data_IF_808396050271
#
_entry.id   IF_808396050271
#
_cell.length_a   1.000
_cell.length_b   1.000
_cell.length_c   1.000
_cell.angle_alpha   90.00
_cell.angle_beta   90.00
_cell.angle_gamma   90.00
#
_symmetry.space_group_name_H-M   'P 1'
#
loop_
_entity.id
_entity.type
_entity.pdbx_description
1 polymer ?
#
# COMPACT_ATOMS: atom_id res chain seq x y z
N UNK A 1 33.16 -2.82 9.49
CA UNK A 1 32.78 -2.64 8.46
C UNK A 1 31.73 -0.65 9.06
N UNK A 2 31.46 0.02 8.81
CA UNK A 2 30.62 1.04 9.49
C UNK A 2 29.32 1.39 8.94
N UNK A 3 28.59 1.59 9.87
CA UNK A 3 27.13 2.29 9.29
C UNK A 3 27.27 3.24 7.94
N UNK A 4 28.24 3.84 8.66
CA UNK A 4 28.09 5.43 7.72
C UNK A 4 29.37 5.29 6.23
N UNK A 5 29.47 3.66 5.95
CA UNK A 5 30.24 3.56 4.77
C UNK A 5 28.81 4.06 3.77
N UNK A 6 29.22 4.24 2.31
CA UNK A 6 28.12 4.58 1.22
C UNK A 6 27.78 3.39 0.59
N UNK A 7 27.93 2.07 0.75
CA UNK A 7 27.74 1.08 0.13
C UNK A 7 26.72 0.81 1.28
N UNK A 8 26.40 1.25 2.47
CA UNK A 8 25.42 0.73 3.10
C UNK A 8 23.86 1.27 2.90
N UNK A 9 22.73 0.39 3.06
CA UNK A 9 21.47 1.14 2.80
C UNK A 9 20.82 1.72 3.72
N UNK A 10 21.19 3.27 3.42
CA UNK A 10 20.60 3.80 4.34
C UNK A 10 19.10 3.68 4.61
N UNK A 11 17.87 3.38 3.66
CA UNK A 11 16.91 3.20 3.59
C UNK A 11 16.48 1.92 4.83
N UNK A 12 17.67 0.93 4.47
CA UNK A 12 17.46 -0.64 5.21
C UNK A 12 17.59 -0.13 6.75
N UNK A 13 19.07 0.45 7.61
CA UNK A 13 19.12 1.41 8.44
C UNK A 13 17.72 1.97 9.27
N UNK A 14 16.89 2.43 8.31
CA UNK A 14 15.56 3.33 9.04
C UNK A 14 14.40 2.52 8.46
N UNK A 15 14.49 1.02 8.44
CA UNK A 15 13.61 0.32 8.68
C UNK A 15 12.30 0.36 7.07
N UNK A 16 12.90 0.96 6.03
CA UNK A 16 12.27 1.46 4.81
C UNK A 16 12.55 1.17 3.14
N UNK A 17 13.65 -0.13 3.17
CA UNK A 17 13.85 -0.30 1.96
C UNK A 17 12.96 -1.17 1.28
N UNK A 18 12.83 -0.56 0.29
CA UNK A 18 12.04 -1.28 -0.42
C UNK A 18 12.50 -3.17 -1.25
N UNK A 19 13.06 -3.13 -1.23
CA UNK A 19 13.68 -4.67 -1.37
C UNK A 19 13.63 -5.55 -0.66
N UNK A 20 13.50 -5.39 0.81
CA UNK A 20 13.22 -5.86 2.05
C UNK A 20 12.04 -6.11 1.97
N UNK A 21 11.33 -4.76 2.01
CA UNK A 21 9.83 -5.18 2.64
C UNK A 21 8.94 -5.69 1.33
N UNK A 22 9.22 -5.75 -0.06
CA UNK A 22 8.83 -6.37 -1.26
C UNK A 22 9.47 -8.23 -1.48
N UNK A 23 10.35 -8.16 -0.29
CA UNK A 23 11.06 -9.87 -0.84
C UNK A 23 9.79 -10.71 -1.18
N UNK A 24 10.37 -11.74 -1.97
CA UNK A 24 9.29 -13.03 -1.87
C UNK A 24 7.76 -12.41 -2.40
N UNK A 25 7.77 -11.20 -2.87
CA UNK A 25 6.49 -10.70 -3.63
C UNK A 25 6.38 -10.69 -4.74
N UNK A 26 5.38 -10.80 -5.19
CA UNK A 26 4.97 -10.86 -7.06
C UNK A 26 5.63 -9.15 -7.95
N UNK A 27 6.10 -8.55 -6.95
CA UNK A 27 6.92 -7.28 -7.04
C UNK A 27 8.51 -7.30 -6.66
N UNK A 28 9.14 -8.82 -6.36
CA UNK A 28 10.45 -8.54 -5.70
C UNK A 28 11.50 -8.02 -6.64
N UNK A 29 12.08 -6.65 -6.44
CA UNK A 29 13.26 -6.11 -6.85
C UNK A 29 14.43 -6.99 -7.10
N UNK A 30 14.42 -8.22 -6.58
CA UNK A 30 15.30 -8.90 -5.91
C UNK A 30 16.65 -8.39 -4.88
N UNK A 31 17.97 -8.93 -4.80
CA UNK A 31 18.68 -8.57 -4.03
C UNK A 31 18.90 -6.77 -4.05
N UNK A 32 19.07 -6.02 -3.04
CA UNK A 32 19.58 -4.88 -2.80
C UNK A 32 21.23 -4.66 -3.75
N UNK A 33 21.59 -3.69 -3.94
CA UNK A 33 22.52 -2.98 -4.43
C UNK A 33 23.68 -2.57 -3.42
N UNK A 34 22.81 -2.27 -1.94
CA UNK A 34 23.39 -2.00 -1.11
C UNK A 34 23.26 -2.65 -0.05
N UNK A 35 24.27 -2.72 1.10
CA UNK A 35 24.82 -3.97 2.14
C UNK A 35 23.64 -3.71 2.97
N UNK A 36 22.55 -4.88 3.60
CA UNK A 36 21.73 -5.00 4.39
C UNK A 36 22.33 -6.01 5.84
N UNK A 37 22.96 -5.19 6.33
CA UNK A 37 23.37 -5.77 8.08
C UNK A 37 22.67 -5.53 9.02
N UNK A 38 22.27 -6.41 9.66
CA UNK A 38 21.54 -6.11 10.93
C UNK A 38 22.12 -5.67 12.12
N UNK A 39 23.64 -5.74 12.53
CA UNK A 39 24.65 -5.44 13.17
C UNK A 39 24.55 -3.81 12.84
N UNK A 40 24.72 -3.71 12.10
CA UNK A 40 24.88 -1.92 11.13
C UNK A 40 23.63 -1.29 11.45
N UNK A 41 22.19 -1.59 11.85
CA UNK A 41 21.66 -0.87 12.12
C UNK A 41 21.07 -0.73 13.28
N UNK A 42 21.57 -2.01 14.03
CA UNK A 42 21.96 -1.75 15.73
C UNK A 42 22.86 -0.95 15.66
N UNK A 43 23.56 -0.68 15.08
CA UNK A 43 24.76 0.16 15.46
C UNK A 43 23.82 1.68 15.24
N UNK A 44 23.36 2.33 14.17
CA UNK A 44 22.45 3.00 13.82
C UNK A 44 21.95 3.46 14.60
N UNK A 45 20.78 2.74 14.90
CA UNK A 45 19.67 3.10 16.25
C UNK A 45 20.36 3.64 17.24
N UNK A 46 21.46 3.02 17.91
CA UNK A 46 22.09 3.48 18.85
C UNK A 46 22.63 4.47 18.61
N UNK A 47 23.01 4.79 17.45
CA UNK A 47 23.88 6.35 17.20
C UNK A 47 23.21 7.61 17.37
N UNK A 48 21.80 7.49 16.42
CA UNK A 48 20.82 8.09 16.42
C UNK A 48 20.26 8.80 17.41
N UNK A 49 20.54 7.90 18.24
CA UNK A 49 19.70 8.44 19.32
C UNK A 49 20.53 9.85 20.16
N UNK A 50 21.83 9.51 19.70
CA UNK A 50 22.60 10.98 20.24
C UNK A 50 22.65 11.95 19.53
N UNK A 51 23.06 11.53 18.06
CA UNK A 51 23.18 12.80 17.02
C UNK A 51 22.28 12.59 15.55
N UNK A 52 21.76 13.66 15.17
CA UNK A 52 21.20 13.76 14.45
C UNK A 52 22.24 13.24 12.75
N UNK A 53 22.34 12.36 12.15
CA UNK A 53 22.42 11.46 10.60
C UNK A 53 22.14 12.00 9.41
N UNK A 54 20.76 12.34 9.85
CA UNK A 54 19.97 13.16 8.28
C UNK A 54 20.08 12.12 7.10
N UNK A 55 20.39 10.98 7.38
CA UNK A 55 19.66 9.74 6.58
C UNK A 55 18.50 9.63 6.02
N UNK A 56 17.37 10.13 6.94
CA UNK A 56 16.08 10.72 6.52
C UNK A 56 15.99 11.65 4.55
N UNK A 57 16.77 12.01 4.73
CA UNK A 57 16.93 12.54 3.41
C UNK A 57 16.90 11.95 2.09
N UNK A 58 17.75 11.10 2.25
CA UNK A 58 18.43 9.36 1.42
C UNK A 58 17.11 8.90 1.37
N UNK A 59 16.72 8.16 2.89
CA UNK A 59 15.21 7.51 2.31
C UNK A 59 14.37 8.13 1.93
N UNK A 60 13.91 9.47 1.92
CA UNK A 60 12.85 9.93 1.63
C UNK A 60 13.09 9.86 -0.27
N UNK A 61 14.03 10.16 -0.39
CA UNK A 61 14.21 10.43 -2.25
C UNK A 61 14.21 9.23 -2.48
N UNK A 62 14.23 8.12 -2.01
CA UNK A 62 14.46 6.95 -2.33
C UNK A 62 12.97 6.19 -2.60
N UNK A 63 12.56 6.85 -1.51
CA UNK A 63 10.97 6.23 -1.67
C UNK A 63 10.39 6.96 -2.37
N UNK A 64 10.39 8.31 -2.30
CA UNK A 64 9.66 9.55 -3.20
C UNK A 64 9.74 8.88 -4.36
N UNK A 65 10.95 8.62 -5.19
CA UNK A 65 11.41 7.88 -6.32
C UNK A 65 10.39 6.79 -6.41
N UNK A 66 10.46 5.68 -6.07
CA UNK A 66 9.70 4.41 -5.82
C UNK A 66 8.28 4.33 -5.94
N UNK A 67 7.90 5.22 -5.12
CA UNK A 67 6.52 5.08 -5.27
C UNK A 67 6.03 5.92 -6.60
N UNK A 68 6.34 7.32 -6.74
CA UNK A 68 5.92 7.94 -7.94
C UNK A 68 6.18 6.81 -9.21
N UNK A 69 7.24 6.09 -9.39
CA UNK A 69 7.25 4.68 -10.36
C UNK A 69 6.05 3.74 -10.04
N UNK A 70 5.88 3.59 -9.08
CA UNK A 70 4.41 2.57 -8.45
C UNK A 70 3.15 3.37 -8.84
N UNK A 71 3.07 4.65 -8.58
CA UNK A 71 1.66 5.42 -9.03
C UNK A 71 1.70 5.35 -10.69
N UNK A 72 2.95 5.93 -11.47
CA UNK A 72 2.78 5.62 -12.97
C UNK A 72 2.53 4.39 -13.05
N UNK A 73 2.83 3.52 -12.81
CA UNK A 73 2.67 1.97 -13.32
C UNK A 73 0.79 1.89 -13.21
N UNK A 74 0.02 2.12 -11.98
CA UNK A 74 -1.07 1.87 -11.39
C UNK A 74 -1.74 2.85 -12.60
N UNK A 75 -1.48 3.73 -12.71
CA UNK A 75 -2.29 4.75 -13.74
C UNK A 75 -2.31 3.87 -15.11
N UNK A 76 -1.00 3.53 -15.85
CA UNK A 76 -1.07 3.05 -16.85
C UNK A 76 -2.16 1.43 -17.12
N UNK A 77 -1.85 0.87 -15.90
CA UNK A 77 -2.31 -0.31 -15.80
C UNK A 77 -4.08 0.14 -15.78
N UNK A 78 -4.59 1.12 -14.86
CA UNK A 78 -6.01 1.83 -14.89
C UNK A 78 -6.28 2.31 -16.16
N UNK A 79 -5.70 2.81 -17.02
CA UNK A 79 -5.94 3.20 -18.55
C UNK A 79 -6.14 2.07 -19.15
N UNK A 80 -5.25 1.17 -19.36
CA UNK A 80 -5.25 -0.06 -20.12
C UNK A 80 -6.17 -0.61 -20.07
N UNK A 81 -6.82 -0.72 -18.72
CA UNK A 81 -8.26 -1.46 -18.63
C UNK A 81 -9.29 -1.00 -18.75
N UNK A 82 -9.07 0.79 -18.55
CA UNK A 82 -10.16 1.21 -19.38
C UNK A 82 -10.58 1.32 -20.44
N UNK A 83 -9.71 0.96 -21.10
CA UNK A 83 -9.59 1.25 -23.16
C UNK A 83 -10.22 -0.53 -23.49
N UNK A 84 -10.01 -1.54 -22.70
CA UNK A 84 -10.86 -2.73 -22.36
C UNK A 84 -12.05 -2.92 -22.54
N UNK A 85 -12.49 -2.23 -21.40
CA UNK A 85 -13.67 -1.68 -20.81
C UNK A 85 -14.50 -0.82 -21.36
N UNK A 86 -14.12 -0.01 -22.46
CA UNK A 86 -14.63 1.01 -23.06
C UNK A 86 -16.25 0.76 -23.31
N UNK A 87 -16.72 -0.38 -23.77
CA UNK A 87 -17.93 -0.97 -24.13
C UNK A 87 -18.80 -0.88 -22.63
N UNK A 88 -18.46 -0.77 -21.58
CA UNK A 88 -19.34 -0.34 -20.48
C UNK A 88 -19.75 1.35 -20.46
N UNK A 89 -21.10 1.53 -20.58
CA UNK A 89 -21.01 2.81 -20.29
C UNK A 89 -20.91 3.37 -19.10
N UNK A 90 -21.90 4.63 -19.27
CA UNK A 90 -21.12 5.52 -17.69
C UNK A 90 -21.42 4.91 -16.69
N UNK A 91 -23.38 4.54 -16.80
CA UNK A 91 -24.02 3.76 -15.43
C UNK A 91 -23.40 2.99 -15.07
N UNK A 92 -23.26 1.94 -16.16
CA UNK A 92 -22.27 0.62 -15.85
C UNK A 92 -20.87 0.61 -14.93
N UNK A 93 -20.02 1.25 -15.59
CA UNK A 93 -19.31 1.70 -14.92
C UNK A 93 -19.14 2.48 -13.34
N UNK A 94 -20.12 3.62 -13.26
CA UNK A 94 -20.59 3.57 -11.80
C UNK A 94 -20.69 2.54 -11.06
N UNK A 95 -22.05 1.59 -10.90
CA UNK A 95 -22.39 0.43 -10.64
C UNK A 95 -21.19 -0.25 -10.55
N UNK A 96 -20.95 -0.91 -11.15
CA UNK A 96 -19.20 -1.83 -11.06
C UNK A 96 -18.31 -1.25 -10.08
N UNK A 97 -18.02 -0.15 -9.99
CA UNK A 97 -16.93 1.09 -8.89
C UNK A 97 -17.90 0.99 -7.44
N UNK A 98 -19.16 1.04 -7.36
CA UNK A 98 -19.63 0.62 -6.16
C UNK A 98 -19.54 -1.24 -5.87
N UNK A 99 -19.84 -1.71 -6.72
CA UNK A 99 -19.65 -3.23 -6.01
C UNK A 99 -17.99 -3.43 -5.76
N UNK A 100 -16.91 -2.75 -6.61
CA UNK A 100 -15.39 -2.86 -5.88
C UNK A 100 -15.17 -2.57 -4.36
N UNK A 101 -15.58 -1.11 -4.42
CA UNK A 101 -15.55 -0.61 -3.08
C UNK A 101 -15.75 -1.30 -1.88
N UNK A 102 -17.25 -1.87 -1.78
CA UNK A 102 -17.98 -2.60 -1.05
C UNK A 102 -17.12 -4.10 -1.01
N UNK A 103 -16.11 -4.78 -2.54
CA UNK A 103 -14.96 -5.58 -2.09
C UNK A 103 -14.40 -5.23 -1.35
N UNK A 104 -13.73 -4.32 -1.57
CA UNK A 104 -12.60 -4.16 -0.73
C UNK A 104 -12.39 -3.29 0.60
N UNK A 105 -13.36 -2.98 0.77
CA UNK A 105 -14.41 -2.73 2.68
C UNK A 105 -14.36 -4.27 2.90
N UNK A 106 -15.09 -5.26 2.59
CA UNK A 106 -15.18 -6.29 2.69
C UNK A 106 -13.76 -7.59 3.08
N UNK A 107 -12.93 -7.00 1.92
CA UNK A 107 -11.62 -7.73 1.92
C UNK A 107 -10.71 -7.14 3.29
N UNK A 108 -10.68 -5.76 3.39
CA UNK A 108 -10.11 -4.69 4.42
C UNK A 108 -10.61 -5.09 5.49
N UNK A 109 -12.10 -5.47 5.42
CA UNK A 109 -12.08 -6.12 7.58
C UNK A 109 -11.98 -7.28 7.95
N UNK A 110 -12.51 -8.05 6.60
CA UNK A 110 -11.79 -9.61 6.81
C UNK A 110 -10.34 -9.67 7.07
N UNK A 111 -9.41 -9.19 6.30
CA UNK A 111 -7.92 -8.53 6.77
C UNK A 111 -7.78 -8.43 8.49
N UNK A 112 -8.18 -7.73 9.09
CA UNK A 112 -8.47 -7.01 10.23
C UNK A 112 -9.36 -7.87 11.26
N UNK A 113 -10.24 -8.35 11.03
CA UNK A 113 -10.59 -9.28 11.89
C UNK A 113 -10.11 -10.53 11.99
N UNK A 114 -9.13 -11.27 10.87
CA UNK A 114 -8.28 -12.36 10.91
C UNK A 114 -6.86 -11.84 11.89
N UNK A 115 -6.63 -10.81 11.78
CA UNK A 115 -5.31 -10.10 12.97
C UNK A 115 -5.87 -10.26 14.59
N UNK A 116 -7.35 -9.17 14.37
CA UNK A 116 -7.90 -9.16 15.78
C UNK A 116 -7.54 -10.74 16.48
N UNK A 117 -8.52 -11.95 15.62
CA UNK A 117 -8.53 -13.44 15.96
C UNK A 117 -7.34 -14.01 16.16
N UNK A 118 -6.13 -13.83 15.70
CA UNK A 118 -4.73 -13.98 16.26
C UNK A 118 -4.74 -13.43 17.21
N UNK A 119 -4.99 -11.87 17.44
CA UNK A 119 -4.22 -11.77 18.59
C UNK A 119 -4.82 -11.67 20.32
N UNK A 120 -6.09 -12.56 19.90
CA UNK A 120 -6.68 -12.80 20.78
C UNK A 120 -8.26 -11.61 21.30
N UNK A 121 -8.18 -10.87 19.99
CA UNK A 121 -9.44 -10.09 20.70
C UNK A 121 -10.76 -10.60 19.72
N UNK A 122 -10.92 -11.92 20.51
CA UNK A 122 -12.49 -12.49 19.54
C UNK A 122 -13.63 -11.29 19.40
N UNK A 123 -13.76 -10.61 20.78
CA UNK A 123 -15.17 -9.89 20.45
C UNK A 123 -15.18 -8.43 19.56
N UNK A 124 -14.13 -8.11 19.51
CA UNK A 124 -13.40 -7.17 18.31
C UNK A 124 -13.55 -7.76 16.88
N UNK A 125 -13.44 -8.73 16.74
CA UNK A 125 -13.18 -9.33 15.51
C UNK A 125 -14.41 -10.16 15.03
N UNK A 126 -15.14 -10.46 15.94
CA UNK A 126 -17.17 -10.47 15.71
C UNK A 126 -17.61 -9.61 15.39
N UNK A 127 -17.52 -8.39 15.91
CA UNK A 127 -18.03 -6.86 15.57
C UNK A 127 -17.73 -6.80 13.99
N UNK A 128 -16.13 -6.89 13.95
CA UNK A 128 -16.14 -6.55 12.29
C UNK A 128 -16.66 -7.85 11.58
N UNK A 129 -16.40 -8.54 11.64
CA UNK A 129 -17.36 -9.77 10.80
C UNK A 129 -19.26 -9.27 10.59
N UNK A 130 -19.77 -9.14 11.69
CA UNK A 130 -21.39 -8.77 11.51
C UNK A 130 -21.65 -7.82 10.90
N UNK A 131 -20.36 -6.71 10.76
CA UNK A 131 -20.02 -5.58 9.52
C UNK A 131 -19.81 -6.16 8.61
N UNK A 132 -18.89 -6.90 8.09
CA UNK A 132 -19.08 -7.52 6.77
C UNK A 132 -20.27 -8.39 6.21
N UNK A 133 -20.57 -9.06 7.04
CA UNK A 133 -22.32 -9.62 7.00
C UNK A 133 -23.52 -8.57 6.17
N UNK A 134 -23.55 -7.38 6.63
CA UNK A 134 -23.90 -6.69 6.20
C UNK A 134 -23.56 -5.87 4.87
N UNK A 135 -22.38 -5.66 4.58
CA UNK A 135 -21.27 -5.67 3.60
C UNK A 135 -21.92 -6.14 2.22
N UNK A 136 -21.51 -8.04 2.74
CA UNK A 136 -21.94 -8.81 1.83
C UNK A 136 -23.88 -8.50 0.77
N UNK A 137 -24.40 -8.52 2.19
CA UNK A 137 -25.56 -8.20 1.82
C UNK A 137 -25.97 -6.58 0.12
N UNK A 138 -25.43 -5.97 0.82
CA UNK A 138 -25.13 -4.88 0.21
C UNK A 138 -24.61 -4.84 -1.13
N UNK A 139 -23.15 -5.97 -1.43
CA UNK A 139 -22.61 -5.87 -2.41
C UNK A 139 -23.62 -7.05 -3.29
N UNK A 140 -24.34 -7.81 -3.10
CA UNK A 140 -24.96 -8.88 -3.72
C UNK A 140 -26.22 -7.74 -3.99
N UNK A 141 -26.65 -6.72 -3.70
CA UNK A 141 -27.81 -5.91 -3.92
C UNK A 141 -27.20 -5.39 -5.22
N UNK A 142 -25.56 -4.82 -5.29
CA UNK A 142 -25.63 -4.31 -6.37
C UNK A 142 -25.08 -4.94 -7.14
N UNK A 143 -24.38 -6.08 -7.32
CA UNK A 143 -24.17 -6.85 -8.20
C UNK A 143 -25.54 -7.20 -8.86
N UNK A 144 -26.48 -7.93 -7.99
CA UNK A 144 -27.60 -7.97 -9.20
C UNK A 144 -28.15 -7.06 -9.78
N UNK A 145 -28.16 -5.54 -9.75
CA UNK A 145 -28.34 -4.43 -10.25
C UNK A 145 -27.31 -4.11 -11.20
N UNK A 146 -26.22 -4.12 -11.24
CA UNK A 146 -25.18 -4.31 -12.26
C UNK A 146 -25.86 -5.18 -13.18
N UNK A 147 -25.82 -6.75 -12.95
CA UNK A 147 -26.24 -7.48 -14.09
C UNK A 147 -27.35 -7.17 -14.68
N UNK A 148 -28.53 -6.69 -14.05
CA UNK A 148 -30.02 -6.26 -14.68
C UNK A 148 -29.65 -4.75 -15.68
N UNK A 149 -28.53 -4.17 -15.58
CA UNK A 149 -28.02 -3.10 -16.52
C UNK A 149 -27.25 -3.65 -17.92
N UNK A 150 -27.04 -4.80 -18.04
CA UNK A 150 -26.08 -5.10 -18.97
C UNK A 150 -26.27 -6.51 -19.34
N UNK A 151 -25.93 -6.90 -21.01
CA UNK A 151 -26.65 -7.68 -21.61
C UNK A 151 -26.04 -8.82 -21.49
N UNK A 152 -26.50 -10.40 -21.86
CA UNK A 152 -25.44 -11.30 -21.00
C UNK A 152 -23.68 -12.06 -21.46
N UNK A 153 -23.85 -11.36 -22.69
CA UNK A 153 -22.35 -11.68 -23.56
C UNK A 153 -21.69 -10.26 -22.80
N UNK A 154 -21.78 -9.15 -22.54
CA UNK A 154 -20.67 -8.23 -22.12
C UNK A 154 -20.67 -8.56 -20.38
N UNK A 155 -21.61 -8.94 -19.91
CA UNK A 155 -21.00 -9.61 -18.56
C UNK A 155 -20.21 -11.35 -18.25
N UNK A 156 -20.47 -11.89 -19.77
CA UNK A 156 -18.67 -12.17 -19.54
C UNK A 156 -18.11 -12.45 -19.37
N UNK A 157 -17.59 -11.36 -19.62
CA UNK A 157 -16.23 -10.97 -20.07
C UNK A 157 -15.48 -10.55 -18.39
N UNK A 158 -14.80 -10.92 -17.76
CA UNK A 158 -14.14 -10.57 -16.60
C UNK A 158 -14.21 -8.70 -16.56
N UNK A 159 -14.40 -8.50 -15.59
CA UNK A 159 -14.73 -6.58 -14.82
C UNK A 159 -14.28 -7.23 -13.97
N UNK A 160 -12.56 -6.10 -14.32
CA UNK A 160 -11.63 -5.90 -13.08
C UNK A 160 -11.45 -5.06 -12.87
N UNK A 161 -11.10 -4.08 -11.64
CA UNK A 161 -10.49 -3.14 -11.22
C UNK A 161 -9.03 -2.91 -10.79
N UNK A 162 -7.93 -2.37 -10.97
CA UNK A 162 -6.67 -2.31 -10.12
C UNK A 162 -6.87 -1.51 -8.90
N UNK A 163 -6.28 -2.25 -7.87
CA UNK A 163 -5.84 -2.13 -6.75
C UNK A 163 -4.69 -0.47 -6.65
N UNK A 164 -5.38 0.51 -6.02
CA UNK A 164 -4.65 1.82 -6.19
C UNK A 164 -3.40 1.36 -5.01
N UNK A 165 -3.08 0.77 -4.55
CA UNK A 165 -1.81 0.47 -3.51
C UNK A 165 -1.03 -0.06 -4.29
N UNK A 166 -1.23 -1.42 -4.64
CA UNK A 166 -0.07 -2.23 -5.32
C UNK A 166 -0.11 -2.99 -6.79
N UNK A 167 -1.32 -2.07 -7.27
CA UNK A 167 -1.78 -2.08 -9.18
C UNK A 167 -1.59 -3.89 -9.32
N UNK A 168 -2.64 -4.58 -8.72
CA UNK A 168 -3.12 -5.98 -8.79
C UNK A 168 -4.47 -5.90 -9.45
N UNK A 169 -4.58 -6.58 -10.33
CA UNK A 169 -6.12 -6.47 -11.06
C UNK A 169 -7.19 -7.60 -10.10
N UNK A 170 -8.21 -7.18 -9.72
CA UNK A 170 -9.66 -7.42 -8.83
C UNK A 170 -10.81 -7.70 -9.40
N UNK A 171 -11.14 -8.71 -9.22
CA UNK A 171 -12.24 -9.23 -10.18
C UNK A 171 -13.69 -8.74 -9.14
N UNK A 172 -14.63 -8.18 -9.69
CA UNK A 172 -15.88 -8.29 -9.50
C UNK A 172 -16.16 -9.37 -8.36
N UNK A 173 -16.53 -10.36 -9.53
CA UNK A 173 -16.51 -11.85 -8.43
C UNK A 173 -15.75 -12.60 -7.86
N UNK A 174 -14.75 -12.20 -7.59
CA UNK A 174 -13.38 -12.42 -6.27
C UNK A 174 -14.33 -12.46 -4.78
N UNK A 175 -14.03 -14.01 -4.50
CA UNK A 175 -15.02 -14.13 -2.99
C UNK A 175 -14.02 -13.84 -2.31
N UNK A 176 -14.67 -13.69 -0.87
CA UNK A 176 -14.09 -13.17 0.20
C UNK A 176 -12.42 -13.74 0.97
N UNK A 177 -12.28 -14.63 0.38
CA UNK A 177 -11.19 -15.23 0.71
C UNK A 177 -9.79 -14.41 0.02
N UNK A 178 -10.30 -14.47 -1.33
CA UNK A 178 -9.11 -13.79 -2.07
C UNK A 178 -8.96 -12.32 -1.79
N UNK A 179 -10.11 -11.45 -1.65
CA UNK A 179 -10.08 -10.41 -0.80
C UNK A 179 -9.57 -10.48 0.21
N UNK A 180 -9.64 -10.86 1.27
CA UNK A 180 -8.44 -11.23 2.42
C UNK A 180 -7.43 -11.41 2.16
N UNK A 181 -6.95 -12.28 0.98
CA UNK A 181 -5.56 -12.27 0.79
C UNK A 181 -4.96 -11.43 0.17
N UNK A 182 -6.08 -10.56 -0.61
CA UNK A 182 -5.35 -9.78 -1.51
C UNK A 182 -4.79 -8.19 -0.29
N UNK A 183 -5.47 -8.10 0.41
CA UNK A 183 -5.44 -6.61 1.66
C UNK A 183 -4.88 -7.16 2.57
N UNK A 184 -4.70 -8.71 3.14
CA UNK A 184 -4.21 -8.76 4.16
C UNK A 184 -2.62 -9.36 3.43
N UNK A 185 -2.21 -9.52 2.24
CA UNK A 185 -1.33 -10.03 1.66
C UNK A 185 -0.01 -9.30 2.58
N UNK A 186 1.12 -9.76 2.41
CA UNK A 186 2.44 -8.44 2.15
C UNK A 186 2.65 -7.91 1.31
N UNK A 187 2.36 -8.18 -0.12
CA UNK A 187 2.59 -7.24 -0.99
C UNK A 187 1.50 -6.08 -0.62
N UNK A 188 0.06 -6.33 -0.49
CA UNK A 188 -0.88 -5.10 0.09
C UNK A 188 -0.47 -4.09 0.84
N UNK A 189 0.31 -4.99 2.13
CA UNK A 189 0.24 -4.54 3.53
C UNK A 189 2.04 -3.64 2.93
N UNK A 190 2.70 -4.23 2.44
CA UNK A 190 4.04 -3.41 2.36
C UNK A 190 4.00 -1.89 1.58
N UNK A 191 3.44 -1.96 0.55
CA UNK A 191 3.04 -1.38 -0.40
C UNK A 191 2.09 0.03 0.82
N UNK A 192 1.35 -0.28 1.48
CA UNK A 192 0.99 0.51 2.53
C UNK A 192 2.15 0.92 3.08
N UNK A 193 2.65 -0.02 4.18
CA UNK A 193 3.87 0.25 5.24
C UNK A 193 5.12 1.08 4.13
N UNK A 194 5.31 1.26 2.78
CA UNK A 194 5.95 2.23 2.07
C UNK A 194 5.81 3.51 2.02
N UNK A 195 4.28 3.79 1.58
CA UNK A 195 3.60 5.25 1.65
C UNK A 195 3.80 5.53 3.00
N UNK A 196 3.45 4.97 3.97
CA UNK A 196 2.85 5.52 5.37
C UNK A 196 3.84 5.90 5.76
N UNK A 197 5.81 5.05 5.49
CA UNK A 197 6.76 5.55 5.96
C UNK A 197 7.49 6.96 5.35
N UNK A 198 7.19 6.97 3.56
CA UNK A 198 7.03 7.88 3.05
C UNK A 198 6.56 9.28 3.59
N UNK A 199 5.49 9.19 3.86
CA UNK A 199 4.75 10.73 4.81
C UNK A 199 5.59 10.79 6.30
N UNK A 200 5.77 10.12 6.82
CA UNK A 200 6.46 10.00 8.00
C UNK A 200 7.82 10.90 7.89
N UNK A 201 8.77 10.13 6.84
CA UNK A 201 9.78 10.83 6.37
C UNK A 201 9.06 12.15 5.96
N UNK A 202 8.53 12.61 4.92
CA UNK A 202 8.28 13.90 4.36
C UNK A 202 8.13 15.27 5.78
N UNK A 203 7.51 14.82 6.85
CA UNK A 203 6.99 15.19 8.04
C UNK A 203 8.33 15.57 8.77
N UNK A 204 9.40 14.58 8.78
CA UNK A 204 10.39 14.72 9.62
C UNK A 204 11.51 15.54 9.02
N UNK A 205 11.04 15.54 7.66
CA UNK A 205 12.34 16.42 6.25
C UNK A 205 12.24 17.96 6.83
N UNK A 206 10.68 17.75 6.82
CA UNK A 206 10.50 19.08 6.68
C UNK A 206 10.35 20.02 8.13
N UNK A 207 10.45 18.90 9.25
CA UNK A 207 10.77 20.03 10.36
C UNK A 207 11.78 19.68 10.79
N UNK A 208 12.82 19.03 10.15
CA UNK A 208 14.76 19.36 10.25
C UNK A 208 14.83 20.93 9.40
N UNK A 209 14.03 21.34 8.26
CA UNK A 209 14.48 22.29 7.70
C UNK A 209 14.04 23.26 7.89
N UNK A 210 13.30 23.34 8.48
CA UNK A 210 12.16 24.34 9.80
C UNK A 210 13.13 25.05 10.79
N UNK A 211 13.46 23.73 11.04
CA UNK A 211 14.72 24.29 12.36
C UNK A 211 16.35 24.55 11.92
N UNK A 212 16.18 24.03 10.88
CA UNK A 212 17.94 24.60 10.19
C UNK A 212 17.74 25.90 9.48
N UNK A 213 16.43 26.26 9.31
CA UNK A 213 15.94 27.71 8.99
C UNK A 213 15.88 28.83 10.13
N UNK A 214 15.76 28.00 10.88
CA UNK A 214 15.41 29.27 12.21
C UNK A 214 16.52 29.34 12.78
N UNK A 215 17.55 28.22 12.93
CA UNK A 215 19.26 28.34 13.19
C UNK A 215 19.69 29.24 12.60
N UNK A 216 19.43 29.35 11.14
CA UNK A 216 20.61 30.13 10.07
C UNK A 216 19.49 32.01 10.24
N UNK A 217 18.87 31.98 11.08
CA UNK A 217 18.26 33.55 10.91
C UNK A 217 18.63 33.48 12.09
N UNK A 218 18.66 32.73 13.69
CA UNK A 218 18.81 33.35 14.68
C UNK A 218 20.67 33.42 14.80
N UNK A 219 21.61 32.92 13.92
CA UNK A 219 22.98 33.57 13.52
C UNK A 219 22.96 34.46 12.84
N UNK A 220 22.08 35.03 11.98
CA UNK A 220 22.13 36.33 11.23
C UNK A 220 21.55 37.59 12.38
N UNK A 221 21.18 37.58 13.31
CA UNK A 221 21.01 38.51 14.47
C UNK A 221 21.80 38.57 14.90
#
# INVERSE_FOLDING_TARGET
>A
MSFEDRRVCRPFLLNCCPHEILSGTRVDLGECTKIHEYALRADYERAATTRNLYYEMDALDMLSKFVAECDRKTEHAKRKLQETQEELGEEAARKMNTIHELGEQIGTKLAKAEELGAQGLVDESMKLLEEVEALRKAKLEAEQEFRSTMPASTYQQQKLRVCEVCSAYLGIHDNDRRLADHFGGKLHLGFIQIREKLDDLKKRVNELNEKRELERKSRRK
#
